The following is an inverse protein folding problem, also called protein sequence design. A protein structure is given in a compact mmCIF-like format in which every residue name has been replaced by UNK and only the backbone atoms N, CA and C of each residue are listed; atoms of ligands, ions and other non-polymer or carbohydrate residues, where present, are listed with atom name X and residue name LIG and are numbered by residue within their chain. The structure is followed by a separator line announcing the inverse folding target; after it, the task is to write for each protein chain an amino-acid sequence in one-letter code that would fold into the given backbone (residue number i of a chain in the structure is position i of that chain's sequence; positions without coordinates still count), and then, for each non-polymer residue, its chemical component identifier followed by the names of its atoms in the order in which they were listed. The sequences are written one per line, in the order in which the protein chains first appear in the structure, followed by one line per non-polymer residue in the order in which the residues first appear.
data_IF_652306833272
#
_entry.id   IF_652306833272
#
_cell.length_a   1.000
_cell.length_b   1.000
_cell.length_c   1.000
_cell.angle_alpha   90.00
_cell.angle_beta   90.00
_cell.angle_gamma   90.00
#
_symmetry.space_group_name_H-M   'P 1'
#
loop_
_entity.id
_entity.type
_entity.pdbx_description
1 polymer ?
#
# COMPACT_ATOMS: atom_id res chain seq x y z
N UNK A 1 31.68 -2.12 4.53
CA UNK A 1 31.96 -3.11 3.84
C UNK A 1 31.11 -2.91 2.48
N UNK A 2 32.12 -3.73 1.23
CA UNK A 2 31.73 -3.33 -0.05
C UNK A 2 31.01 -4.65 -0.53
N UNK A 3 29.42 -4.75 -1.51
CA UNK A 3 28.71 -5.69 -2.01
C UNK A 3 28.71 -5.73 -2.77
N UNK A 4 29.09 -6.58 -3.86
CA UNK A 4 28.59 -6.39 -5.34
C UNK A 4 27.98 -7.37 -5.68
N UNK A 5 26.56 -6.73 -6.91
CA UNK A 5 25.38 -7.93 -6.91
C UNK A 5 25.37 -7.55 -8.70
N UNK A 6 25.16 -8.82 -9.42
CA UNK A 6 24.87 -8.73 -10.46
C UNK A 6 23.37 -8.89 -10.98
N UNK A 7 22.09 -8.03 -10.98
CA UNK A 7 20.73 -7.85 -11.42
C UNK A 7 19.76 -7.39 -12.93
N UNK A 8 19.38 -7.62 -13.37
CA UNK A 8 18.20 -7.18 -14.36
C UNK A 8 18.05 -6.43 -13.97
N UNK A 9 18.64 -4.95 -14.84
CA UNK A 9 18.24 -3.56 -14.91
C UNK A 9 16.62 -3.28 -14.42
N UNK A 10 15.25 -3.33 -14.36
CA UNK A 10 14.13 -3.84 -14.17
C UNK A 10 13.89 -4.33 -12.07
N UNK A 11 15.30 -5.18 -12.01
CA UNK A 11 15.14 -5.20 -10.82
C UNK A 11 15.81 -4.25 -9.96
N UNK A 12 16.26 -3.36 -10.29
CA UNK A 12 16.92 -1.99 -9.55
C UNK A 12 16.08 -0.73 -9.78
N UNK A 13 15.08 -0.72 -10.16
CA UNK A 13 13.66 0.24 -9.98
C UNK A 13 13.46 -0.42 -8.12
N UNK A 14 13.13 1.11 -7.63
CA UNK A 14 12.60 1.09 -6.18
C UNK A 14 14.00 0.95 -5.42
N UNK A 15 14.28 0.00 -6.02
CA UNK A 15 16.06 -1.01 -4.56
C UNK A 15 16.86 0.69 -4.18
N UNK A 16 17.26 1.53 -4.66
CA UNK A 16 17.74 2.59 -3.86
C UNK A 16 16.98 3.05 -2.61
N UNK A 17 15.56 2.91 -2.73
CA UNK A 17 14.59 3.59 -1.64
C UNK A 17 14.83 2.41 -0.20
N UNK A 18 15.03 1.07 -0.89
CA UNK A 18 14.43 -0.04 0.14
C UNK A 18 16.32 0.40 0.82
N UNK A 19 17.22 0.38 -0.37
CA UNK A 19 18.83 0.21 0.40
C UNK A 19 18.83 1.29 1.67
N UNK A 20 18.30 2.40 1.03
CA UNK A 20 18.87 3.83 2.10
C UNK A 20 18.23 3.46 3.16
N UNK A 21 16.44 3.11 3.35
CA UNK A 21 15.72 2.81 4.17
C UNK A 21 16.56 1.65 5.20
N UNK A 22 16.80 0.98 5.16
CA UNK A 22 17.75 -0.74 5.78
C UNK A 22 18.92 0.53 6.29
N UNK A 23 19.83 1.07 5.81
CA UNK A 23 20.60 1.50 6.31
C UNK A 23 20.81 2.87 6.81
N UNK A 24 19.40 3.48 7.44
CA UNK A 24 19.60 4.88 7.69
C UNK A 24 20.04 5.67 7.18
N UNK A 25 19.83 5.27 5.76
CA UNK A 25 21.03 6.99 4.47
C UNK A 25 22.09 6.64 4.53
N UNK A 26 23.07 5.52 5.24
CA UNK A 26 24.41 5.36 5.32
C UNK A 26 24.99 4.98 4.13
N UNK A 27 24.01 4.16 3.31
CA UNK A 27 24.58 3.47 2.11
C UNK A 27 24.47 4.23 0.67
N UNK A 28 25.57 3.72 0.21
CA UNK A 28 26.10 4.26 -1.58
C UNK A 28 25.58 2.82 -2.50
N UNK A 29 24.61 3.18 -2.95
CA UNK A 29 24.13 2.83 -4.09
C UNK A 29 25.14 3.35 -5.79
N UNK A 30 25.79 2.15 -6.26
CA UNK A 30 26.02 2.62 -7.64
C UNK A 30 25.55 1.04 -8.40
N UNK A 31 24.88 1.96 -9.79
CA UNK A 31 25.17 0.54 -10.81
C UNK A 31 25.30 1.19 -12.07
N UNK A 32 25.92 -0.07 -12.96
CA UNK A 32 26.75 -0.08 -14.30
C UNK A 32 26.04 -1.21 -15.03
N UNK A 33 25.83 -0.95 -16.64
CA UNK A 33 25.72 -1.96 -17.29
C UNK A 33 26.69 -2.98 -17.21
N UNK A 34 26.54 -4.22 -17.39
CA UNK A 34 27.39 -5.16 -17.36
C UNK A 34 27.53 -5.86 -19.13
N UNK A 35 26.32 -6.65 -19.07
CA UNK A 35 26.23 -6.87 -20.50
C UNK A 35 24.56 -7.40 -20.87
N UNK A 36 24.19 -7.95 -22.40
CA UNK A 36 22.84 -8.15 -22.33
C UNK A 36 22.73 -9.90 -21.78
N UNK A 37 21.64 -10.12 -21.16
CA UNK A 37 21.53 -11.86 -21.07
C UNK A 37 20.34 -12.40 -21.41
N UNK A 38 20.34 -13.97 -21.41
CA UNK A 38 18.88 -14.13 -21.43
C UNK A 38 18.03 -13.68 -20.08
N UNK A 39 16.24 -13.59 -20.64
CA UNK A 39 15.14 -13.62 -19.10
C UNK A 39 15.29 -14.04 -18.24
N UNK A 40 15.51 -13.50 -17.34
CA UNK A 40 15.56 -14.02 -15.70
C UNK A 40 14.46 -14.34 -15.15
N UNK A 41 13.07 -14.61 -15.86
CA UNK A 41 11.77 -15.01 -14.95
C UNK A 41 11.25 -13.27 -14.56
N UNK A 42 10.50 -13.48 -13.90
CA UNK A 42 9.89 -12.01 -13.30
C UNK A 42 10.54 -12.17 -12.00
N UNK A 43 10.16 -10.92 -11.75
CA UNK A 43 10.83 -10.47 -10.33
C UNK A 43 9.58 -9.75 -9.24
N UNK A 44 9.46 -10.53 -8.95
CA UNK A 44 8.16 -9.79 -7.70
C UNK A 44 8.91 -8.93 -6.87
N UNK A 45 8.44 -7.62 -6.95
CA UNK A 45 8.79 -6.47 -6.20
C UNK A 45 8.14 -6.09 -4.91
N UNK A 46 6.29 -6.54 -5.12
CA UNK A 46 6.23 -6.78 -4.00
C UNK A 46 5.46 -7.66 -2.83
N UNK A 47 6.02 -8.96 -2.24
CA UNK A 47 5.39 -9.56 -1.53
C UNK A 47 4.27 -9.73 -0.71
N UNK A 48 3.92 -8.77 -0.16
CA UNK A 48 2.72 -8.49 0.74
C UNK A 48 1.48 -7.61 -0.08
N UNK A 49 0.26 -8.19 0.38
CA UNK A 49 -0.78 -8.07 -0.18
C UNK A 49 -1.64 -6.26 -0.46
N UNK A 50 -2.58 -5.94 -0.54
CA UNK A 50 -3.04 -4.73 -0.44
C UNK A 50 -4.54 -4.72 0.23
N UNK A 51 -4.87 -3.59 0.95
CA UNK A 51 -5.55 -3.59 1.53
C UNK A 51 -6.69 -2.89 0.70
N UNK A 52 -7.82 -3.31 0.32
CA UNK A 52 -8.88 -2.54 -0.78
C UNK A 52 -10.14 -2.11 0.28
N UNK A 53 -10.33 -1.03 0.04
CA UNK A 53 -11.75 -0.34 0.41
C UNK A 53 -12.83 -1.09 -0.12
N UNK A 54 -14.07 -1.54 0.83
CA UNK A 54 -15.07 -2.34 0.56
C UNK A 54 -16.11 -1.46 -0.29
N UNK A 55 -16.23 -0.10 0.26
CA UNK A 55 -17.39 0.26 -0.21
C UNK A 55 -16.81 1.87 -0.25
N UNK A 56 -17.81 2.97 -0.93
CA UNK A 56 -17.79 3.81 -0.89
C UNK A 56 -18.19 4.67 0.46
N UNK A 57 -17.16 6.15 0.66
CA UNK A 57 -17.96 6.72 1.59
C UNK A 57 -16.35 7.48 2.32
N UNK A 58 -16.55 7.99 3.97
CA UNK A 58 -15.47 8.98 4.44
C UNK A 58 -15.08 8.03 5.11
N UNK A 59 -13.22 7.58 5.08
CA UNK A 59 -12.46 6.95 6.07
C UNK A 59 -12.71 7.81 7.62
N UNK A 60 -12.70 6.59 8.48
CA UNK A 60 -12.99 7.36 10.21
C UNK A 60 -11.56 6.67 10.65
N UNK A 61 -11.32 7.64 11.57
CA UNK A 61 -10.30 7.07 12.45
C UNK A 61 -10.55 6.11 13.00
N UNK A 62 -11.20 5.86 13.38
CA UNK A 62 -11.87 4.47 14.44
C UNK A 62 -11.93 3.18 13.45
N UNK A 63 -12.00 3.10 12.22
CA UNK A 63 -11.92 2.35 11.70
C UNK A 63 -10.64 1.80 10.92
N UNK A 64 -9.84 2.86 10.77
CA UNK A 64 -8.39 2.45 10.95
C UNK A 64 -7.65 2.44 11.65
N UNK A 65 -7.84 2.86 12.95
CA UNK A 65 -7.42 2.04 14.50
C UNK A 65 -7.62 0.77 14.21
N UNK A 66 -8.67 0.16 14.40
CA UNK A 66 -9.01 -1.05 14.86
C UNK A 66 -8.44 -1.78 13.23
N UNK A 67 -7.96 -1.78 12.21
CA UNK A 67 -7.45 -2.09 11.47
C UNK A 67 -5.91 -2.31 11.11
N UNK A 68 -5.40 -1.07 12.02
CA UNK A 68 -3.63 -1.16 12.38
C UNK A 68 -3.09 -2.55 12.22
N UNK A 69 -3.54 -3.31 12.98
CA UNK A 69 -2.87 -4.75 13.12
C UNK A 69 -2.52 -5.48 11.87
N UNK A 70 -3.62 -4.61 10.69
CA UNK A 70 -3.71 -5.75 9.66
C UNK A 70 -2.84 -5.35 8.39
N UNK A 71 -2.08 -3.95 8.94
CA UNK A 71 -1.31 -3.31 7.94
C UNK A 71 -1.15 -1.92 7.85
N UNK A 72 -0.37 -1.09 6.92
CA UNK A 72 -0.01 0.06 6.78
C UNK A 72 -0.52 0.94 6.06
N UNK A 73 -1.72 2.03 6.26
CA UNK A 73 -2.41 2.89 5.52
C UNK A 73 -1.74 3.97 4.85
N UNK A 74 -2.35 4.28 3.45
CA UNK A 74 -2.12 5.60 2.68
C UNK A 74 -2.95 6.11 2.66
N UNK A 75 -4.01 6.26 3.93
CA UNK A 75 -5.37 7.41 3.71
C UNK A 75 -5.40 8.24 4.87
N UNK A 76 -5.97 9.15 4.72
CA UNK A 76 -6.37 9.94 6.16
C UNK A 76 -7.65 9.84 6.50
N UNK A 77 -7.59 9.97 7.93
CA UNK A 77 -9.01 10.38 8.83
C UNK A 77 -9.55 11.44 7.66
N UNK A 78 -11.27 11.15 7.77
CA UNK A 78 -12.10 11.99 6.82
C UNK A 78 -11.71 12.18 5.86
N UNK A 79 -10.97 11.30 4.76
CA UNK A 79 -10.67 11.43 3.68
C UNK A 79 -11.68 10.75 2.59
N UNK A 80 -12.34 10.99 1.84
CA UNK A 80 -13.36 10.21 0.89
C UNK A 80 -12.66 8.99 -0.29
N UNK A 81 -12.86 8.07 -0.25
CA UNK A 81 -12.48 6.75 -0.80
C UNK A 81 -13.59 6.44 -1.37
N UNK A 82 -13.33 5.50 -2.08
CA UNK A 82 -14.43 4.77 -3.00
C UNK A 82 -13.69 2.95 -3.38
N UNK A 83 -14.86 2.22 -3.45
CA UNK A 83 -14.75 0.77 -3.29
C UNK A 83 -13.68 0.23 -4.46
N UNK A 84 -13.14 -0.39 -4.33
CA UNK A 84 -11.85 -1.01 -5.06
C UNK A 84 -10.34 0.10 -4.88
N UNK A 85 -10.43 1.23 -4.38
CA UNK A 85 -9.55 1.95 -3.99
C UNK A 85 -8.78 0.97 -2.65
N UNK A 86 -6.94 1.20 -3.22
CA UNK A 86 -6.32 0.63 -2.24
C UNK A 86 -5.69 1.67 -1.05
N UNK A 87 -6.24 1.28 -0.18
CA UNK A 87 -5.98 1.98 1.30
C UNK A 87 -5.02 1.62 2.22
N UNK A 88 -4.65 1.06 1.51
CA UNK A 88 -3.03 0.71 2.69
C UNK A 88 -2.11 -0.82 2.31
N UNK A 89 -1.41 -0.96 2.80
CA UNK A 89 -0.77 -2.36 2.39
C UNK A 89 -1.06 -3.93 3.95
N UNK A 90 -1.07 -4.71 3.14
CA UNK A 90 -1.55 -5.87 3.84
C UNK A 90 -0.13 -6.29 5.11
N UNK A 91 -0.02 -6.44 5.90
CA UNK A 91 0.91 -7.46 6.21
C UNK A 91 1.89 -8.50 5.82
N UNK A 92 0.52 -9.36 5.35
CA UNK A 92 0.52 -10.73 5.31
C UNK A 92 0.42 -10.51 3.39
N UNK A 93 0.70 -11.65 2.53
CA UNK A 93 0.23 -12.08 1.37
C UNK A 93 -1.04 -12.21 0.92
N UNK A 94 -1.19 -11.23 0.03
CA UNK A 94 -3.15 -11.65 -0.16
C UNK A 94 -3.52 -10.43 0.08
N UNK A 95 -4.38 -9.82 -1.00
CA UNK A 95 -5.22 -8.83 -0.94
C UNK A 95 -6.71 -8.63 0.18
N UNK A 96 -6.86 -8.29 1.14
CA UNK A 96 -8.03 -8.55 1.76
C UNK A 96 -8.71 -7.17 1.84
N UNK A 97 -10.20 -6.85 1.48
CA UNK A 97 -11.12 -5.96 1.55
C UNK A 97 -11.53 -6.01 3.01
N UNK A 98 -11.32 -4.71 3.49
CA UNK A 98 -11.45 -3.45 4.60
C UNK A 98 -12.58 -2.36 4.08
N UNK A 99 -13.05 -2.41 5.66
CA UNK A 99 -14.38 -1.19 5.85
C UNK A 99 -13.99 -0.31 6.60
N UNK A 100 -13.48 0.41 5.89
CA UNK A 100 -12.91 1.96 6.69
C UNK A 100 -13.54 3.06 6.97
N UNK A 101 -14.98 3.11 6.16
CA UNK A 101 -15.79 4.18 6.77
C UNK A 101 -17.20 3.48 7.65
N UNK A 102 -16.81 2.43 8.18
CA UNK A 102 -17.47 2.48 9.99
C UNK A 102 -17.47 3.55 10.44
N UNK A 103 -18.29 4.27 11.06
CA UNK A 103 -18.00 5.00 12.18
C UNK A 103 -18.10 4.16 13.53
N UNK A 104 -17.88 4.82 14.64
CA UNK A 104 -18.41 4.42 16.22
C UNK A 104 -19.37 4.33 16.33
N UNK A 105 -20.50 3.39 16.54
CA UNK A 105 -21.57 3.41 17.35
C UNK A 105 -21.71 4.03 18.22
N UNK A 106 -22.61 5.12 18.76
CA UNK A 106 -22.86 5.69 19.93
C UNK A 106 -23.01 4.76 20.57
N UNK A 107 -22.45 4.03 21.87
CA UNK A 107 -22.64 3.22 22.96
C UNK A 107 -23.05 3.86 23.72
N UNK A 108 -23.78 3.81 25.13
CA UNK A 108 -24.64 4.54 26.44
C UNK A 108 -23.32 5.70 27.21
N UNK A 109 -24.05 6.51 27.52
CA UNK A 109 -23.30 7.87 28.10
C UNK A 109 -22.69 7.38 29.20
N UNK A 110 -21.76 6.33 29.74
CA UNK A 110 -21.55 5.54 31.06
C UNK A 110 -19.62 5.47 30.80
N UNK A 111 -19.47 5.34 29.87
CA UNK A 111 -18.11 5.30 28.88
C UNK A 111 -17.63 6.33 28.81
N UNK A 112 -17.82 7.77 28.71
CA UNK A 112 -17.11 8.73 27.85
C UNK A 112 -16.37 9.17 28.78
N UNK A 113 -15.42 8.72 29.60
CA UNK A 113 -14.31 8.61 30.12
C UNK A 113 -13.08 8.56 29.91
N UNK A 114 -12.97 7.60 28.83
CA UNK A 114 -12.16 6.65 28.22
C UNK A 114 -12.40 6.01 26.90
N UNK A 115 -12.17 7.52 26.33
CA UNK A 115 -11.60 8.10 24.78
C UNK A 115 -10.19 7.47 24.84
N UNK A 116 -9.73 6.73 24.91
CA UNK A 116 -8.63 6.28 24.00
C UNK A 116 -8.31 6.53 22.65
N UNK A 117 -7.46 7.88 23.32
CA UNK A 117 -7.04 8.38 22.09
C UNK A 117 -6.06 7.71 21.05
N UNK A 118 -7.07 7.26 20.18
CA UNK A 118 -6.44 6.37 18.57
C UNK A 118 -5.19 6.92 18.40
N UNK A 119 -4.49 5.74 18.79
CA UNK A 119 -3.13 5.85 18.56
C UNK A 119 -2.58 5.73 17.15
N UNK A 120 -2.96 6.82 15.96
CA UNK A 120 -2.79 6.63 14.70
C UNK A 120 -1.34 6.40 14.39
N UNK A 121 -1.19 5.45 13.69
CA UNK A 121 0.01 5.70 12.93
C UNK A 121 0.05 6.21 11.75
N UNK A 122 1.18 7.44 11.38
CA UNK A 122 0.72 8.52 10.40
C UNK A 122 0.72 7.31 9.12
N UNK A 123 -0.11 7.74 8.26
CA UNK A 123 -0.29 7.33 6.77
C UNK A 123 0.77 7.08 5.99
N UNK A 124 1.46 6.01 5.42
CA UNK A 124 2.26 6.01 3.95
C UNK A 124 1.67 7.25 2.88
N UNK A 125 2.36 8.59 2.45
CA UNK A 125 2.10 9.08 1.25
C UNK A 125 3.35 9.04 0.60
N UNK A 126 2.77 8.59 -0.96
CA UNK A 126 3.74 8.40 -1.78
C UNK A 126 4.02 9.25 -2.70
N UNK A 127 5.30 9.95 -3.40
CA UNK A 127 5.09 10.34 -4.15
C UNK A 127 4.73 9.51 -5.64
N UNK A 128 4.47 10.18 -6.47
CA UNK A 128 4.44 9.99 -8.06
C UNK A 128 5.60 8.54 -8.65
N UNK A 129 6.60 8.67 -8.75
CA UNK A 129 7.74 7.94 -8.61
C UNK A 129 7.37 6.51 -7.49
N UNK A 130 7.45 7.27 -6.60
CA UNK A 130 6.91 5.75 -5.33
C UNK A 130 5.97 5.19 -5.72
N UNK A 131 5.02 5.58 -6.14
CA UNK A 131 3.28 5.07 -6.09
C UNK A 131 3.97 4.00 -7.71
N UNK A 132 4.23 4.62 -9.14
CA UNK A 132 4.75 3.80 -9.92
C UNK A 132 6.10 2.45 -9.40
N UNK A 133 6.46 2.92 -8.70
CA UNK A 133 7.38 1.58 -8.64
C UNK A 133 7.15 0.62 -7.48
N UNK A 134 5.78 1.07 -6.71
CA UNK A 134 4.86 0.35 -5.69
C UNK A 134 3.80 -0.60 -6.40
N UNK A 135 2.89 -0.02 -7.34
CA UNK A 135 2.14 -0.83 -7.70
C UNK A 135 2.29 -1.93 -7.99
N UNK A 136 1.15 -3.07 -8.25
CA UNK A 136 1.31 -4.54 -8.98
C UNK A 136 0.48 -4.37 -10.45
N UNK A 137 0.52 -5.54 -11.19
CA UNK A 137 0.26 -5.63 -12.36
C UNK A 137 -1.42 -5.67 -12.49
N UNK A 138 -2.26 -5.93 -11.44
CA UNK A 138 -3.61 -5.52 -10.83
C UNK A 138 -3.99 -4.22 -10.54
N UNK A 139 -2.82 -3.62 -10.35
CA UNK A 139 -3.12 -1.88 -9.81
C UNK A 139 -3.21 -0.97 -10.61
N UNK A 140 -3.67 0.23 -10.96
CA UNK A 140 -3.37 1.55 -11.56
C UNK A 140 -3.59 2.60 -10.04
N UNK A 141 -1.94 3.64 -11.17
CA UNK A 141 -2.00 4.73 -10.37
C UNK A 141 -3.18 5.49 -10.93
N UNK A 142 -3.74 6.27 -10.12
CA UNK A 142 -4.75 7.21 -10.04
C UNK A 142 -4.36 8.70 -9.97
N UNK A 143 -3.96 9.91 -10.93
CA UNK A 143 -3.18 10.95 -10.41
C UNK A 143 -4.32 12.20 -10.78
N UNK A 144 -4.62 13.10 -10.13
CA UNK A 144 -5.77 14.16 -10.07
C UNK A 144 -4.97 15.22 -9.49
N UNK A 145 -4.81 16.73 -9.80
CA UNK A 145 -4.65 17.71 -9.45
C UNK A 145 -3.97 17.38 -8.00
N UNK A 146 -4.93 17.08 -7.33
CA UNK A 146 -4.77 17.19 -5.93
C UNK A 146 -4.73 15.92 -5.03
N UNK A 147 -4.45 14.73 -5.77
CA UNK A 147 -4.19 13.51 -5.14
C UNK A 147 -3.78 12.22 -5.64
N UNK A 148 -2.71 11.72 -5.29
CA UNK A 148 -1.95 10.19 -5.73
C UNK A 148 -3.01 8.89 -5.39
N UNK A 149 -3.52 8.49 -6.07
CA UNK A 149 -4.24 6.77 -5.41
C UNK A 149 -4.09 5.80 -5.92
N UNK A 150 -3.76 4.85 -5.42
CA UNK A 150 -3.63 3.39 -5.84
C UNK A 150 -5.44 2.83 -5.51
N UNK A 151 -5.28 1.72 -6.75
CA UNK A 151 -6.83 0.91 -7.13
C UNK A 151 -6.21 -0.15 -7.72
N UNK A 152 -7.56 -0.89 -7.40
CA UNK A 152 -7.44 -1.90 -7.91
C UNK A 152 -7.88 -2.05 -9.68
N UNK A 153 -7.25 -2.35 -10.82
CA UNK A 153 -8.35 -2.38 -12.28
C UNK A 153 -9.43 -3.01 -12.42
N UNK A 154 -10.01 -3.48 -11.58
CA UNK A 154 -11.48 -4.26 -11.23
C UNK A 154 -11.79 -3.55 -9.93
N UNK A 155 -12.83 -3.08 -9.79
CA UNK A 155 -12.82 -2.12 -8.41
C UNK A 155 -13.87 -3.22 -7.92
N UNK A 156 -14.43 -3.96 -8.62
CA UNK A 156 -15.87 -4.74 -7.89
C UNK A 156 -14.84 -6.18 -8.01
N UNK A 157 -15.42 -6.82 -6.11
CA UNK A 157 -14.95 -7.25 -5.49
C UNK A 157 -15.49 -8.44 -6.28
N UNK A 158 -15.81 -8.96 -6.45
CA UNK A 158 -16.77 -10.53 -7.13
C UNK A 158 -15.88 -10.64 -8.66
N UNK A 159 -16.08 -9.67 -9.03
CA UNK A 159 -14.98 -9.54 -10.47
C UNK A 159 -13.55 -9.99 -10.11
N UNK A 160 -13.30 -9.44 -9.09
CA UNK A 160 -11.84 -9.93 -9.12
C UNK A 160 -11.58 -11.21 -8.32
N UNK A 161 -12.56 -12.14 -7.76
CA UNK A 161 -12.82 -13.17 -7.22
C UNK A 161 -13.19 -14.22 -8.55
N UNK A 162 -14.43 -13.23 -9.81
CA UNK A 162 -13.83 -14.67 -10.66
C UNK A 162 -12.24 -14.58 -11.85
N UNK A 163 -12.15 -13.12 -11.49
CA UNK A 163 -11.10 -13.49 -12.46
C UNK A 163 -9.56 -14.21 -11.66
N UNK A 164 -9.43 -14.56 -10.72
CA UNK A 164 -8.14 -15.15 -9.94
C UNK A 164 -8.95 -16.30 -10.16
N UNK A 165 -9.52 -16.93 -10.51
CA UNK A 165 -10.19 -18.27 -10.26
C UNK A 165 -9.73 -18.78 -12.08
N UNK A 166 -9.65 -17.96 -13.13
CA UNK A 166 -9.09 -17.98 -14.40
C UNK A 166 -7.48 -18.61 -14.74
#
# INVERSE_FOLDING_TARGET
LQLEFKIPSRGIIGMRNIVLTLSAGEAIMAHRFLAYEPWKGEIERRMNGSLIAMETGTAFAYAIDKLQDRGRFFIFPQQEIYAGQVVGENSKEGDIVVNVTKSKKLTNMRASGADDKARMIPPVVFSLEETLEYIKEDEYAEVTPNHIRIRKILLDENARKRDSRK
#
